data_IF_447299797291
#
_entry.id   IF_447299797291
#
_cell.length_a   1.000
_cell.length_b   1.000
_cell.length_c   1.000
_cell.angle_alpha   90.00
_cell.angle_beta   90.00
_cell.angle_gamma   90.00
#
_symmetry.space_group_name_H-M   'P 1'
#
loop_
_entity.id
_entity.type
_entity.pdbx_description
1 polymer ?
#
# COMPACT_ATOMS: atom_id res chain seq x y z
N UNK A 1 61.41 62.59 12.06
CA UNK A 1 62.20 61.59 11.47
C UNK A 1 61.59 59.91 11.15
N UNK A 2 61.62 59.67 9.71
CA UNK A 2 61.06 58.44 9.84
C UNK A 2 59.57 58.37 9.23
N UNK A 3 59.54 58.79 8.00
CA UNK A 3 58.66 57.73 7.06
C UNK A 3 58.50 56.08 7.09
N UNK A 4 57.86 55.54 7.08
CA UNK A 4 57.58 53.75 7.26
C UNK A 4 57.06 53.49 5.89
N UNK A 5 57.74 53.15 4.84
CA UNK A 5 56.89 52.44 3.69
C UNK A 5 55.74 51.60 3.97
N UNK A 6 54.67 51.12 3.77
CA UNK A 6 53.55 49.94 3.61
C UNK A 6 53.31 49.72 2.36
N UNK A 7 53.43 48.73 1.53
CA UNK A 7 52.92 48.68 0.28
C UNK A 7 51.59 48.65 0.36
N UNK A 8 51.28 49.24 -1.44
CA UNK A 8 49.69 49.24 -2.09
C UNK A 8 49.44 47.53 -1.83
N UNK A 9 47.71 47.38 -1.69
CA UNK A 9 47.37 46.64 -1.44
C UNK A 9 46.83 45.78 -2.27
N UNK A 10 47.14 44.95 -2.60
CA UNK A 10 46.95 44.20 -4.51
C UNK A 10 45.46 44.13 -4.95
N UNK A 11 44.66 44.44 -3.59
CA UNK A 11 43.07 44.41 -3.97
C UNK A 11 42.48 46.02 -3.46
N UNK A 12 41.35 46.22 -4.49
CA UNK A 12 40.56 47.76 -3.68
C UNK A 12 39.71 47.09 -3.11
N UNK A 13 39.27 47.79 -1.81
CA UNK A 13 38.09 47.57 -0.78
C UNK A 13 37.03 47.77 -1.50
N UNK A 14 35.94 46.98 -1.72
CA UNK A 14 34.65 46.73 -2.18
C UNK A 14 34.21 48.01 -1.69
N UNK A 15 33.93 48.89 -2.69
CA UNK A 15 33.00 50.24 -1.95
C UNK A 15 32.14 49.57 -2.24
N UNK A 16 30.70 49.97 -1.03
CA UNK A 16 29.64 49.59 -0.85
C UNK A 16 28.24 50.93 -1.58
N UNK A 17 29.33 50.84 -3.03
CA UNK A 17 28.06 51.71 -3.99
C UNK A 17 27.50 50.33 -4.36
N UNK A 18 26.17 50.31 -4.53
CA UNK A 18 25.19 49.19 -5.72
C UNK A 18 25.80 49.44 -7.10
N UNK A 19 26.62 48.35 -7.47
CA UNK A 19 26.57 48.28 -8.91
C UNK A 19 25.57 48.31 -10.15
N UNK A 20 25.33 49.65 -10.69
CA UNK A 20 24.56 49.73 -11.45
C UNK A 20 23.22 49.18 -12.04
N UNK A 21 22.89 48.05 -11.44
CA UNK A 21 22.28 46.99 -11.60
C UNK A 21 20.59 47.61 -11.31
N UNK A 22 20.23 47.67 -12.64
CA UNK A 22 18.75 48.32 -13.09
C UNK A 22 18.11 47.16 -12.20
N UNK A 23 17.72 47.38 -11.26
CA UNK A 23 16.90 46.04 -10.23
C UNK A 23 15.35 46.62 -11.10
N UNK A 24 15.01 47.06 -12.03
CA UNK A 24 13.61 47.23 -12.42
C UNK A 24 13.99 46.49 -13.88
N UNK A 25 15.18 46.58 -14.28
CA UNK A 25 15.44 45.19 -15.42
C UNK A 25 15.58 44.48 -15.10
N UNK A 26 16.18 43.88 -13.49
CA UNK A 26 16.12 42.64 -12.95
C UNK A 26 14.62 41.76 -12.94
N UNK A 27 13.74 43.09 -12.61
CA UNK A 27 12.34 42.44 -12.21
C UNK A 27 11.27 42.77 -13.60
N UNK A 28 11.82 43.39 -14.45
CA UNK A 28 10.52 43.37 -16.05
C UNK A 28 10.82 42.26 -16.81
N UNK A 29 11.74 41.88 -16.42
CA UNK A 29 12.13 40.06 -17.34
C UNK A 29 11.02 39.10 -16.35
N UNK A 30 10.47 39.55 -15.40
CA UNK A 30 9.46 38.23 -15.29
C UNK A 30 8.49 38.27 -16.02
N UNK A 31 8.00 38.97 -16.46
CA UNK A 31 6.38 39.38 -17.05
C UNK A 31 6.59 39.29 -18.62
N UNK A 32 6.74 38.66 -19.18
CA UNK A 32 6.16 37.67 -20.65
C UNK A 32 5.09 36.67 -20.05
N UNK A 33 4.30 37.06 -19.31
CA UNK A 33 2.90 36.28 -18.74
C UNK A 33 2.11 35.58 -19.73
N UNK A 34 2.65 35.40 -21.28
CA UNK A 34 1.96 34.99 -22.56
C UNK A 34 2.76 33.64 -22.63
N UNK A 35 3.59 33.09 -22.00
CA UNK A 35 3.86 31.59 -22.02
C UNK A 35 4.07 30.51 -21.18
N UNK A 36 3.16 30.86 -19.64
CA UNK A 36 2.96 30.53 -18.63
C UNK A 36 1.77 29.24 -19.31
N UNK A 37 1.87 28.62 -20.22
CA UNK A 37 1.21 27.13 -20.55
C UNK A 37 1.36 26.03 -19.52
N UNK A 38 2.98 25.86 -18.97
CA UNK A 38 3.59 24.93 -18.65
C UNK A 38 3.42 24.35 -17.11
N UNK A 39 2.02 25.01 -16.40
CA UNK A 39 2.32 25.07 -14.94
C UNK A 39 0.88 24.20 -14.36
N UNK A 40 -0.19 24.69 -15.32
CA UNK A 40 -1.39 23.39 -14.63
C UNK A 40 -1.81 22.40 -15.00
N UNK A 41 -1.01 21.92 -16.31
CA UNK A 41 -0.83 20.12 -16.59
C UNK A 41 -0.30 19.79 -14.98
N UNK A 42 0.98 20.12 -14.83
CA UNK A 42 2.09 19.55 -13.76
C UNK A 42 1.30 19.77 -12.39
N UNK A 43 0.45 20.68 -11.88
CA UNK A 43 -0.03 21.18 -10.68
C UNK A 43 -1.24 20.27 -10.64
N UNK A 44 -2.23 19.46 -11.78
CA UNK A 44 -3.70 19.14 -11.72
C UNK A 44 -2.96 17.30 -11.90
N UNK A 45 -1.99 17.05 -12.44
CA UNK A 45 -1.51 15.73 -12.47
C UNK A 45 -0.54 15.14 -10.82
N UNK A 46 -0.72 16.23 -10.05
CA UNK A 46 0.16 16.24 -8.85
C UNK A 46 -1.07 16.30 -7.75
N UNK A 47 -2.36 17.35 -8.25
CA UNK A 47 -3.36 16.98 -7.69
C UNK A 47 -3.92 15.88 -7.80
N UNK A 48 -4.12 15.08 -8.35
CA UNK A 48 -4.37 13.58 -9.07
C UNK A 48 -3.80 12.64 -8.82
N UNK A 49 -2.59 12.36 -8.11
CA UNK A 49 -1.93 11.43 -7.79
C UNK A 49 -1.71 11.43 -6.62
N UNK A 50 -2.05 12.99 -5.36
CA UNK A 50 -2.66 13.23 -4.28
C UNK A 50 -3.67 12.39 -3.84
N UNK A 51 -4.90 12.44 -4.99
CA UNK A 51 -6.00 11.64 -4.32
C UNK A 51 -6.02 10.51 -4.47
N UNK A 52 -5.40 10.12 -5.52
CA UNK A 52 -5.52 8.67 -5.82
C UNK A 52 -4.47 7.85 -4.45
N UNK A 53 -3.51 8.30 -3.99
CA UNK A 53 -2.70 7.88 -3.07
C UNK A 53 -3.86 7.92 -1.82
N UNK A 54 -4.39 8.94 -1.49
CA UNK A 54 -5.21 9.05 -0.35
C UNK A 54 -6.43 8.02 -0.20
N UNK A 55 -6.93 7.76 -1.40
CA UNK A 55 -7.55 6.40 -1.57
C UNK A 55 -6.80 5.22 -1.31
N UNK A 56 -5.98 4.87 -2.04
CA UNK A 56 -4.92 3.61 -1.64
C UNK A 56 -4.70 3.96 -0.26
N UNK A 57 -4.53 5.00 0.55
CA UNK A 57 -3.78 4.59 1.86
C UNK A 57 -5.01 4.75 3.13
N UNK A 58 -6.29 4.95 2.59
CA UNK A 58 -6.94 4.65 3.25
C UNK A 58 -7.97 3.18 3.27
N UNK A 59 -7.91 2.17 1.82
CA UNK A 59 -8.32 1.12 1.37
C UNK A 59 -6.80 0.18 2.33
N UNK A 60 -5.96 0.71 2.27
CA UNK A 60 -4.65 -0.20 2.68
C UNK A 60 -4.78 -0.18 4.23
N UNK A 61 -4.73 0.71 4.74
CA UNK A 61 -5.09 0.70 6.27
C UNK A 61 -6.23 0.29 6.77
N UNK A 62 -7.43 0.65 6.02
CA UNK A 62 -8.42 -0.41 6.03
C UNK A 62 -8.11 -2.21 6.45
N UNK A 63 -7.75 -2.49 5.35
CA UNK A 63 -7.25 -4.40 5.01
C UNK A 63 -6.08 -4.60 5.82
N UNK A 64 -5.63 -3.66 6.12
CA UNK A 64 -4.18 -4.06 7.30
C UNK A 64 -4.92 -4.47 8.47
N UNK A 65 -5.69 -3.18 8.86
CA UNK A 65 -6.63 -3.03 10.06
C UNK A 65 -7.34 -4.69 10.37
N UNK A 66 -7.92 -4.80 9.24
CA UNK A 66 -8.86 -6.19 9.14
C UNK A 66 -8.00 -7.11 9.34
N UNK A 67 -6.84 -6.99 8.63
CA UNK A 67 -5.96 -8.29 8.81
C UNK A 67 -5.64 -8.54 9.91
N UNK A 68 -4.84 -7.27 10.97
CA UNK A 68 -4.46 -7.60 12.36
C UNK A 68 -5.67 -8.37 13.27
N UNK A 69 -7.08 -8.03 13.11
CA UNK A 69 -8.23 -8.65 13.91
C UNK A 69 -8.08 -9.95 13.67
N UNK A 70 -8.26 -10.48 12.25
CA UNK A 70 -8.31 -11.77 11.72
C UNK A 70 -7.46 -12.57 12.17
N UNK A 71 -5.71 -12.06 12.18
CA UNK A 71 -4.57 -12.62 12.46
C UNK A 71 -4.72 -12.99 13.89
N UNK A 72 -5.19 -12.24 14.99
CA UNK A 72 -5.54 -12.21 16.10
C UNK A 72 -6.22 -13.58 16.70
N UNK A 73 -7.04 -13.57 15.71
CA UNK A 73 -8.76 -14.86 16.06
C UNK A 73 -7.65 -16.03 15.85
N UNK A 74 -6.84 -16.23 14.46
CA UNK A 74 -6.42 -17.21 14.08
C UNK A 74 -4.76 -17.88 14.59
N UNK A 75 -4.31 -16.89 15.49
CA UNK A 75 -2.82 -17.08 16.73
C UNK A 75 -3.34 -17.63 17.77
N UNK A 76 -4.95 -17.28 17.93
CA UNK A 76 -5.67 -18.22 19.43
C UNK A 76 -6.24 -19.56 19.03
N UNK A 77 -5.93 -19.69 17.46
CA UNK A 77 -6.35 -20.84 17.40
C UNK A 77 -8.02 -21.21 17.13
N UNK A 78 -8.73 -20.21 17.18
CA UNK A 78 -10.15 -20.34 17.32
C UNK A 78 -10.48 -19.61 16.13
N UNK A 79 -10.71 -20.99 14.80
CA UNK A 79 -10.92 -20.68 13.39
C UNK A 79 -12.74 -20.02 13.50
N UNK A 80 -13.25 -20.86 14.31
CA UNK A 80 -14.91 -20.27 14.37
C UNK A 80 -14.78 -18.82 14.04
N UNK A 81 -14.27 -17.83 15.29
CA UNK A 81 -13.74 -16.16 15.02
C UNK A 81 -13.46 -15.72 14.23
N UNK A 82 -12.10 -16.77 13.68
CA UNK A 82 -11.62 -16.07 12.84
C UNK A 82 -12.93 -16.02 11.36
N UNK A 83 -13.40 -17.49 10.83
CA UNK A 83 -14.59 -17.03 9.93
C UNK A 83 -15.54 -15.83 10.27
N UNK A 84 -16.01 -15.97 11.55
CA UNK A 84 -17.11 -15.03 11.62
C UNK A 84 -16.70 -13.92 11.65
N UNK A 85 -15.62 -13.38 11.89
CA UNK A 85 -14.78 -12.14 11.46
C UNK A 85 -14.49 -11.75 9.90
N UNK A 86 -14.08 -12.83 9.39
CA UNK A 86 -13.97 -12.61 7.66
C UNK A 86 -15.43 -12.46 7.16
N UNK A 87 -16.28 -13.29 7.51
CA UNK A 87 -17.87 -12.75 7.32
C UNK A 87 -18.50 -11.47 7.40
N UNK A 88 -17.95 -11.49 8.76
CA UNK A 88 -18.79 -9.75 9.25
C UNK A 88 -17.72 -8.71 8.50
N UNK A 89 -16.61 -8.81 7.90
CA UNK A 89 -15.51 -7.69 7.49
C UNK A 89 -16.17 -7.30 5.74
N UNK A 90 -17.09 -7.97 5.31
CA UNK A 90 -17.69 -7.53 3.66
C UNK A 90 -16.62 -7.46 2.80
N UNK A 91 -15.45 -7.89 2.95
CA UNK A 91 -13.92 -7.61 2.06
C UNK A 91 -13.21 -8.97 1.54
N UNK A 92 -13.70 -8.95 0.40
CA UNK A 92 -13.34 -10.21 -0.38
C UNK A 92 -11.76 -10.10 -0.66
N UNK A 93 -11.26 -8.97 -0.14
CA UNK A 93 -9.72 -8.85 -0.45
C UNK A 93 -8.93 -9.43 0.82
N UNK A 94 -9.81 -9.44 1.83
CA UNK A 94 -9.47 -9.92 2.78
C UNK A 94 -9.23 -11.54 3.15
N UNK A 95 -10.29 -11.74 2.95
CA UNK A 95 -10.69 -13.35 2.05
C UNK A 95 -9.38 -14.03 1.28
N UNK A 96 -9.42 -12.99 0.31
CA UNK A 96 -8.27 -13.81 -0.77
C UNK A 96 -7.04 -13.75 -0.12
N UNK A 97 -6.11 -12.89 0.93
CA UNK A 97 -5.05 -12.75 1.82
C UNK A 97 -5.07 -13.80 2.62
N UNK A 98 -6.67 -14.01 3.41
CA UNK A 98 -6.20 -15.25 4.48
C UNK A 98 -5.70 -16.22 3.51
N UNK A 99 -6.58 -16.54 2.86
CA UNK A 99 -6.65 -18.26 2.05
C UNK A 99 -5.38 -18.12 1.50
N UNK A 100 -4.60 -17.28 0.62
CA UNK A 100 -3.63 -17.27 0.45
C UNK A 100 -2.35 -17.67 1.17
N UNK A 101 -2.72 -17.01 2.31
CA UNK A 101 -1.08 -17.11 3.39
C UNK A 101 -2.00 -18.86 3.82
N UNK A 102 -3.12 -18.75 4.37
CA UNK A 102 -2.80 -20.07 5.20
C UNK A 102 -3.25 -21.40 4.27
N UNK A 103 -3.34 -21.16 3.67
CA UNK A 103 -4.06 -22.29 2.45
C UNK A 103 -3.21 -22.35 1.13
N UNK A 104 -2.46 -21.67 0.63
CA UNK A 104 -1.86 -21.54 -0.62
C UNK A 104 -0.55 -21.93 -0.33
N UNK A 105 0.20 -20.76 0.19
CA UNK A 105 1.92 -20.67 0.51
C UNK A 105 2.17 -21.42 1.93
N UNK A 106 1.27 -21.89 2.90
CA UNK A 106 2.04 -22.80 3.76
C UNK A 106 1.11 -23.78 4.03
N UNK A 107 0.42 -24.78 3.18
CA UNK A 107 -0.93 -25.55 3.42
C UNK A 107 -0.31 -26.68 4.50
N UNK A 108 0.28 -27.50 4.47
CA UNK A 108 1.05 -28.01 5.39
C UNK A 108 1.00 -28.00 7.08
N UNK A 109 1.14 -26.61 7.33
CA UNK A 109 1.03 -26.46 9.16
C UNK A 109 -0.09 -25.49 8.94
N UNK A 110 -1.09 -25.56 8.13
CA UNK A 110 -2.68 -25.00 8.54
C UNK A 110 -3.33 -26.00 8.06
N UNK A 111 -3.73 -26.42 7.23
CA UNK A 111 -4.79 -27.80 6.88
C UNK A 111 -5.02 -28.41 7.83
N UNK A 112 -4.05 -29.13 8.81
CA UNK A 112 -4.61 -29.48 9.89
C UNK A 112 -5.35 -29.34 11.21
N UNK A 113 -5.56 -27.75 10.90
CA UNK A 113 -6.22 -27.00 12.13
C UNK A 113 -8.05 -26.79 11.59
N UNK A 114 -7.78 -27.61 10.23
CA UNK A 114 -9.48 -27.27 9.96
C UNK A 114 -10.10 -29.00 10.22
N UNK A 115 -11.14 -28.60 10.76
CA UNK A 115 -12.24 -29.27 11.35
C UNK A 115 -13.32 -29.71 10.42
N UNK A 116 -14.44 -30.96 10.49
CA UNK A 116 -15.48 -30.63 9.71
C UNK A 116 -16.91 -29.66 10.00
N UNK A 117 -16.76 -29.33 11.07
CA UNK A 117 -17.46 -28.33 11.28
C UNK A 117 -17.39 -27.22 10.71
N UNK A 118 -15.41 -26.69 10.24
CA UNK A 118 -15.39 -24.98 10.26
C UNK A 118 -15.00 -25.13 8.40
N UNK A 119 -15.07 -26.73 7.99
CA UNK A 119 -15.09 -26.69 6.90
C UNK A 119 -15.79 -26.23 5.48
N UNK A 120 -17.45 -26.88 5.99
CA UNK A 120 -18.30 -25.86 5.16
C UNK A 120 -18.48 -24.52 5.23
N UNK A 121 -18.54 -23.94 5.97
CA UNK A 121 -17.92 -22.39 6.25
C UNK A 121 -16.93 -21.65 6.02
N UNK A 122 -15.82 -21.98 5.70
CA UNK A 122 -14.37 -22.52 5.29
C UNK A 122 -15.16 -22.27 3.31
N UNK A 123 -15.60 -22.94 2.81
CA UNK A 123 -16.04 -23.69 1.26
C UNK A 123 -16.80 -22.25 0.94
N UNK A 124 -18.41 -21.83 1.68
CA UNK A 124 -19.04 -20.78 1.64
C UNK A 124 -17.78 -19.73 0.96
N UNK A 125 -16.83 -18.82 1.51
CA UNK A 125 -16.08 -18.26 1.49
C UNK A 125 -15.01 -18.77 0.07
N UNK A 126 -15.31 -20.07 -0.17
CA UNK A 126 -14.39 -20.13 -1.22
C UNK A 126 -15.32 -20.24 -2.94
N UNK A 127 -16.38 -20.80 -2.13
CA UNK A 127 -17.42 -20.30 -3.80
C UNK A 127 -17.50 -18.87 -3.75
N UNK A 128 -17.49 -17.74 -2.65
CA UNK A 128 -17.35 -16.62 -3.50
C UNK A 128 -16.21 -16.07 -4.17
N UNK A 129 -15.14 -16.82 -3.93
CA UNK A 129 -13.56 -16.47 -4.54
C UNK A 129 -13.82 -16.62 -5.97
N UNK A 130 -13.86 -18.08 -6.33
CA UNK A 130 -14.36 -18.61 -7.30
C UNK A 130 -15.53 -18.18 -8.36
N UNK A 131 -16.41 -17.24 -7.62
CA UNK A 131 -17.52 -16.36 -8.59
C UNK A 131 -16.49 -15.20 -8.64
N UNK A 132 -15.89 -14.61 -8.21
CA UNK A 132 -15.01 -13.40 -8.82
C UNK A 132 -15.03 -13.26 -10.06
N UNK A 133 -15.23 -11.52 -10.59
CA UNK A 133 -14.11 -11.22 -11.92
C UNK A 133 -12.92 -11.37 -12.11
N UNK A 134 -12.50 -11.51 -11.22
CA UNK A 134 -10.81 -10.88 -11.04
C UNK A 134 -9.89 -12.79 -10.79
N UNK A 135 -10.02 -12.95 -11.88
CA UNK A 135 -8.70 -13.82 -12.48
C UNK A 135 -7.85 -14.17 -10.83
N UNK A 136 -7.53 -13.21 -10.00
CA UNK A 136 -6.39 -13.97 -9.18
C UNK A 136 -7.18 -14.26 -8.18
N UNK A 137 -8.23 -13.89 -7.77
CA UNK A 137 -8.79 -14.37 -6.72
C UNK A 137 -9.82 -16.05 -7.05
N UNK A 138 -9.99 -15.93 -8.49
CA UNK A 138 -10.30 -17.33 -8.89
C UNK A 138 -8.86 -18.36 -8.77
N UNK A 139 -8.08 -18.14 -8.83
CA UNK A 139 -6.62 -18.66 -8.72
C UNK A 139 -6.23 -19.25 -7.63
N UNK A 140 -6.37 -18.45 -6.58
CA UNK A 140 -6.50 -18.31 -5.06
C UNK A 140 -7.80 -19.03 -4.72
N UNK A 141 -8.68 -19.33 -4.98
CA UNK A 141 -9.41 -19.93 -4.54
C UNK A 141 -9.67 -21.46 -5.17
N UNK A 142 -9.02 -21.39 -6.23
CA UNK A 142 -9.25 -23.18 -6.37
C UNK A 142 -8.30 -23.58 -5.84
N UNK A 143 -6.70 -23.41 -5.60
CA UNK A 143 -5.59 -23.75 -5.04
C UNK A 143 -6.22 -23.85 -3.64
N UNK A 144 -6.75 -23.29 -2.75
CA UNK A 144 -6.86 -23.47 -1.94
C UNK A 144 -8.53 -24.19 -1.45
N UNK A 145 -9.35 -24.34 -2.22
CA UNK A 145 -10.23 -25.36 -2.29
C UNK A 145 -9.69 -26.85 -2.84
N UNK A 146 -8.90 -26.82 -3.28
CA UNK A 146 -8.00 -28.05 -3.41
C UNK A 146 -7.13 -28.47 -2.30
N UNK A 147 -6.93 -27.85 -1.56
CA UNK A 147 -6.22 -28.27 -0.47
C UNK A 147 -6.80 -28.70 1.35
N UNK A 148 -8.10 -27.73 1.09
CA UNK A 148 -9.14 -28.16 2.00
C UNK A 148 -10.20 -29.52 1.49
N UNK A 149 -10.12 -29.38 0.12
CA UNK A 149 -10.80 -31.22 -0.10
C UNK A 149 -9.89 -31.93 0.70
N UNK A 150 -8.81 -31.84 -0.16
CA UNK A 150 -7.86 -33.01 0.37
C UNK A 150 -7.79 -33.28 1.66
N UNK A 151 -7.73 -32.07 2.36
CA UNK A 151 -7.91 -32.28 4.14
C UNK A 151 -9.29 -33.23 4.62
N UNK A 152 -10.17 -32.97 4.08
CA UNK A 152 -11.45 -33.09 4.70
C UNK A 152 -11.91 -34.78 4.32
N UNK A 153 -10.88 -35.50 3.10
CA UNK A 153 -11.20 -36.42 2.66
C UNK A 153 -10.42 -37.23 3.67
N UNK A 154 -9.20 -36.77 4.51
CA UNK A 154 -8.69 -37.32 5.07
C UNK A 154 -9.09 -37.65 6.54
N UNK A 155 -9.92 -36.61 6.54
CA UNK A 155 -10.64 -36.72 7.70
C UNK A 155 -12.07 -38.00 8.08
N UNK A 156 -12.07 -37.55 6.32
CA UNK A 156 -13.27 -39.09 6.32
C UNK A 156 -13.16 -40.27 7.02
N UNK A 157 -11.86 -40.21 5.72
CA UNK A 157 -11.09 -42.05 5.83
C UNK A 157 -10.55 -42.02 7.16
N UNK A 158 -10.62 -41.42 7.93
CA UNK A 158 -10.01 -41.78 9.60
C UNK A 158 -11.06 -41.87 10.40
N UNK A 159 -12.28 -41.42 10.39
CA UNK A 159 -13.55 -41.64 11.03
C UNK A 159 -14.83 -42.68 10.38
N UNK A 160 -14.30 -43.66 9.47
CA UNK A 160 -15.25 -44.74 8.83
C UNK A 160 -14.28 -46.20 9.17
#
# INVERSE_FOLDING_TARGET
>A
TMNSMFAPSLYEVPTDTPLGLDLEKFLANECNVEDIEEDDSQVKLMKNLMKDNKVMLTIMNKRANNLKIVQRWWNKANLDSTINTLSSRRDTSLVVDFFNYTFVKDPSKHLSKITMENAAALLAHLYSLINSKYESYIIIGLKALKGIFDQVTLLLSENC
#
